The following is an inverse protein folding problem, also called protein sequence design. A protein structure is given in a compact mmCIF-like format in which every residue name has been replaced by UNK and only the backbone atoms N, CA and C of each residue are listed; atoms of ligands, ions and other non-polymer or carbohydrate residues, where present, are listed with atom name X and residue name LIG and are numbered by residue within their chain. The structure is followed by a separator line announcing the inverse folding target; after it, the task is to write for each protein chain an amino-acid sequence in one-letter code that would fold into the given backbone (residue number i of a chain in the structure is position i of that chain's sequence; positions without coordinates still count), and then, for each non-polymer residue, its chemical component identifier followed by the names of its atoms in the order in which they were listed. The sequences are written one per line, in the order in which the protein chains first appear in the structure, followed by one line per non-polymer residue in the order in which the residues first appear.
data_IF_926103058748
#
_entry.id   IF_926103058748
#
_cell.length_a   1.000
_cell.length_b   1.000
_cell.length_c   1.000
_cell.angle_alpha   90.00
_cell.angle_beta   90.00
_cell.angle_gamma   90.00
#
_symmetry.space_group_name_H-M   'P 1'
#
loop_
_entity.id
_entity.type
_entity.pdbx_description
1 polymer ?
#
# COMPACT_ATOMS: atom_id res chain seq x y z
N UNK A 1 -22.05 -0.95 -3.93
CA UNK A 1 -20.56 -1.49 -4.75
C UNK A 1 -20.39 0.30 -5.61
N UNK A 2 -19.32 0.69 -5.80
CA UNK A 2 -18.87 1.70 -5.78
C UNK A 2 -19.14 1.75 -7.27
N UNK A 3 -19.28 2.91 -8.16
CA UNK A 3 -19.47 2.95 -9.64
C UNK A 3 -18.16 3.48 -10.25
N UNK A 4 -17.19 2.85 -11.49
CA UNK A 4 -15.91 3.27 -11.42
C UNK A 4 -15.55 3.79 -13.28
N UNK A 5 -16.58 4.85 -13.42
CA UNK A 5 -16.18 5.15 -14.67
C UNK A 5 -15.60 6.18 -15.57
N UNK A 6 -14.72 6.30 -16.38
CA UNK A 6 -13.72 6.76 -16.58
C UNK A 6 -13.65 8.28 -16.18
N UNK A 7 -12.80 9.23 -16.20
CA UNK A 7 -13.48 10.43 -15.66
C UNK A 7 -14.12 10.90 -14.32
N UNK A 8 -15.12 10.16 -13.95
CA UNK A 8 -15.48 10.14 -12.64
C UNK A 8 -14.79 10.66 -11.32
N UNK A 9 -14.95 11.77 -10.95
CA UNK A 9 -13.56 12.12 -9.57
C UNK A 9 -13.99 11.67 -8.16
N UNK A 10 -14.79 11.08 -8.17
CA UNK A 10 -15.60 10.38 -7.03
C UNK A 10 -15.00 9.25 -6.00
N UNK A 11 -14.53 9.11 -4.98
CA UNK A 11 -14.09 8.03 -4.71
C UNK A 11 -12.22 7.52 -5.31
N UNK A 12 -11.59 8.96 -5.75
CA UNK A 12 -10.52 8.94 -5.96
C UNK A 12 -9.13 9.44 -5.67
N UNK A 13 -7.98 9.51 -5.51
CA UNK A 13 -6.65 9.60 -5.27
C UNK A 13 -5.31 9.40 -6.37
N UNK A 14 -4.43 10.58 -6.14
CA UNK A 14 -3.29 9.72 -6.76
C UNK A 14 -2.30 9.26 -6.11
N UNK A 15 -1.36 7.99 -6.15
CA UNK A 15 -0.30 7.48 -5.79
C UNK A 15 0.45 8.73 -5.02
N UNK A 16 0.56 9.96 -4.99
CA UNK A 16 1.61 10.79 -3.96
C UNK A 16 0.51 11.57 -3.22
N UNK A 17 -1.01 12.19 -3.24
CA UNK A 17 -1.39 12.33 -2.51
C UNK A 17 -1.75 11.00 -1.10
N UNK A 18 -1.78 9.98 -1.35
CA UNK A 18 -1.86 9.07 -0.42
C UNK A 18 -0.64 8.57 -0.05
N UNK A 19 0.12 8.33 -0.60
CA UNK A 19 1.48 8.44 0.01
C UNK A 19 1.67 9.47 1.36
N UNK A 20 1.61 10.83 1.00
CA UNK A 20 1.53 12.12 1.64
C UNK A 20 0.67 11.99 2.77
N UNK A 21 -0.56 11.27 2.97
CA UNK A 21 -1.63 10.53 3.94
C UNK A 21 -1.23 9.63 4.88
N UNK A 22 -0.94 8.49 4.33
CA UNK A 22 -0.49 7.65 5.07
C UNK A 22 1.14 8.12 5.76
N UNK A 23 1.87 8.69 5.13
CA UNK A 23 3.01 8.88 6.21
C UNK A 23 2.46 9.68 7.04
N UNK A 24 1.69 11.12 6.88
CA UNK A 24 1.01 11.82 7.93
C UNK A 24 -0.08 11.06 8.95
N UNK A 25 -0.42 9.88 8.73
CA UNK A 25 -1.21 9.59 10.24
C UNK A 25 -0.27 8.18 10.44
N UNK A 26 -0.30 7.60 9.79
CA UNK A 26 1.00 6.29 10.01
C UNK A 26 2.19 7.01 10.98
N UNK A 27 3.24 7.50 10.61
CA UNK A 27 4.16 7.91 10.72
C UNK A 27 4.13 9.23 11.32
N UNK A 28 3.96 10.45 11.13
CA UNK A 28 3.85 12.13 11.35
C UNK A 28 3.41 12.12 12.32
N UNK A 29 2.81 13.51 12.77
CA UNK A 29 2.06 13.79 14.14
C UNK A 29 0.50 14.02 13.12
N UNK A 30 0.15 13.53 12.32
CA UNK A 30 -1.75 13.70 12.13
C UNK A 30 -2.51 13.10 13.11
N UNK A 31 -2.42 12.45 13.79
CA UNK A 31 -2.82 11.27 14.99
C UNK A 31 -1.96 11.99 16.37
N UNK A 32 -3.33 11.59 17.33
CA UNK A 32 -2.59 11.71 18.67
C UNK A 32 -1.78 10.50 18.98
N UNK A 33 -0.68 9.90 19.73
CA UNK A 33 0.52 8.99 19.79
C UNK A 33 0.17 7.34 20.04
N UNK A 34 -1.20 7.51 20.74
CA UNK A 34 -1.98 6.42 21.17
C UNK A 34 -2.53 5.66 19.93
N UNK A 35 -3.44 7.00 19.09
CA UNK A 35 -4.34 6.37 18.05
C UNK A 35 -3.73 6.28 16.99
N UNK A 36 -2.13 6.89 16.64
CA UNK A 36 -0.78 6.11 15.22
C UNK A 36 -0.64 5.38 15.82
N UNK A 37 -0.12 4.58 16.79
CA UNK A 37 0.19 3.43 17.38
C UNK A 37 -0.80 2.59 16.78
N UNK A 38 -2.43 2.63 17.89
CA UNK A 38 -3.44 1.76 16.72
C UNK A 38 -3.60 1.96 15.45
N UNK A 39 -3.21 2.92 14.68
CA UNK A 39 -3.36 2.97 13.22
C UNK A 39 -2.34 1.86 12.62
N UNK A 40 -1.26 2.12 13.10
CA UNK A 40 -0.30 1.18 12.38
C UNK A 40 0.47 -0.21 13.01
N UNK A 41 -0.79 -0.36 13.88
CA UNK A 41 -0.83 -1.93 14.22
C UNK A 41 -1.85 -2.70 13.71
N UNK A 42 -2.93 -1.66 12.86
CA UNK A 42 -3.93 -2.22 12.24
C UNK A 42 -3.29 -2.26 10.93
N UNK A 43 -2.65 -1.67 10.38
CA UNK A 43 -2.09 -2.02 8.85
C UNK A 43 -0.87 -3.55 8.80
N UNK A 44 -0.27 -2.94 10.19
CA UNK A 44 0.61 -4.61 9.84
C UNK A 44 -0.16 -5.66 10.35
N UNK A 45 -1.17 -5.81 11.06
CA UNK A 45 -2.09 -7.17 11.04
C UNK A 45 -3.11 -7.29 9.83
N UNK A 46 -2.90 -6.65 9.30
CA UNK A 46 -3.75 -6.74 7.49
C UNK A 46 -3.78 -8.14 6.72
N UNK A 47 -4.45 -8.79 6.61
CA UNK A 47 -4.68 -10.33 6.06
C UNK A 47 -4.63 -10.18 4.54
N UNK A 48 -4.94 -9.64 3.93
CA UNK A 48 -5.63 -9.39 2.67
C UNK A 48 -4.12 -8.87 1.65
N UNK A 49 -3.25 -8.42 2.11
CA UNK A 49 -2.03 -7.97 1.36
C UNK A 49 -1.12 -8.95 1.06
N UNK A 50 -1.00 -10.30 1.23
CA UNK A 50 0.56 -11.31 1.65
C UNK A 50 0.85 -11.33 0.24
N UNK A 51 -0.23 -11.89 -1.25
CA UNK A 51 0.06 -11.70 -2.16
C UNK A 51 0.80 -10.15 -2.97
N UNK A 52 0.46 -9.30 -2.57
CA UNK A 52 0.69 -7.89 -3.04
C UNK A 52 2.01 -7.20 -2.66
N UNK A 53 2.21 -5.99 -2.30
CA UNK A 53 3.69 -5.07 -2.47
C UNK A 53 4.69 -6.19 -1.32
N UNK A 54 3.52 -7.18 -0.14
CA UNK A 54 4.46 -7.68 0.70
C UNK A 54 5.23 -8.84 0.34
N UNK A 55 4.99 -9.46 -1.12
CA UNK A 55 5.53 -10.98 -1.41
C UNK A 55 6.72 -10.29 -1.93
N UNK A 56 6.91 -9.21 -2.48
CA UNK A 56 8.02 -8.62 -3.15
C UNK A 56 9.11 -7.98 -2.10
N UNK A 57 8.49 -7.18 -0.89
CA UNK A 57 9.53 -6.88 0.23
C UNK A 57 10.69 -7.80 0.75
N UNK A 58 12.01 -7.52 1.10
CA UNK A 58 12.88 -8.13 1.79
C UNK A 58 12.10 -8.36 3.44
N UNK A 59 12.66 -9.04 3.71
CA UNK A 59 12.56 -9.39 5.50
C UNK A 59 13.11 -8.31 6.98
N UNK A 60 13.97 -7.08 5.70
CA UNK A 60 14.52 -5.85 6.99
C UNK A 60 13.44 -4.73 7.23
N UNK A 61 12.00 -5.16 6.66
CA UNK A 61 10.86 -4.15 6.65
C UNK A 61 9.82 -5.02 7.91
N UNK A 62 9.20 -4.35 8.58
CA UNK A 62 7.83 -4.92 9.23
C UNK A 62 7.01 -3.99 8.43
N UNK A 63 6.40 -4.45 8.15
CA UNK A 63 5.35 -4.01 6.33
C UNK A 63 3.91 -3.96 7.17
N UNK A 64 3.40 -2.59 6.96
CA UNK A 64 1.49 -2.40 7.32
C UNK A 64 1.21 -2.01 6.00
N UNK A 65 0.13 -2.44 5.80
CA UNK A 65 -0.80 -2.41 4.38
C UNK A 65 -2.05 -2.44 4.04
N UNK A 66 -2.71 -2.04 3.29
CA UNK A 66 -4.16 -1.99 3.09
C UNK A 66 -4.49 -1.94 1.59
N UNK A 67 -5.01 -3.44 0.98
CA UNK A 67 -5.37 -3.64 -0.20
C UNK A 67 -6.93 -3.11 -0.43
N UNK A 68 -6.72 -3.05 -2.25
CA UNK A 68 -8.30 -2.58 -2.45
C UNK A 68 -8.21 -3.19 -3.73
N UNK A 69 -9.42 -3.96 -4.33
CA UNK A 69 -9.97 -4.26 -5.39
C UNK A 69 -11.46 -4.15 -6.18
N UNK A 70 -11.73 -3.89 -7.49
CA UNK A 70 -12.85 -3.81 -7.88
C UNK A 70 -13.15 -4.82 -8.22
N UNK A 71 -12.97 -6.36 -8.20
CA UNK A 71 -13.27 -7.60 -8.63
C UNK A 71 -12.92 -7.86 -10.17
N UNK A 72 -12.53 -7.28 -11.21
CA UNK A 72 -13.14 -6.68 -12.23
C UNK A 72 -11.16 -6.33 -12.84
N UNK A 73 -10.60 -5.46 -12.90
CA UNK A 73 -9.80 -5.39 -13.50
C UNK A 73 -9.01 -4.14 -12.74
N UNK A 74 -8.93 -3.76 -11.58
CA UNK A 74 -8.14 -2.60 -10.71
C UNK A 74 -8.01 -3.34 -9.52
N UNK A 75 -6.39 -3.74 -8.94
CA UNK A 75 -5.73 -4.13 -7.58
C UNK A 75 -4.93 -3.02 -7.17
N UNK A 76 -5.22 -2.67 -6.37
CA UNK A 76 -4.20 -1.42 -4.85
C UNK A 76 -3.71 -2.45 -4.27
N UNK A 77 -2.70 -1.90 -3.61
CA UNK A 77 -1.89 -1.90 -2.66
C UNK A 77 -0.87 -0.20 -2.06
N UNK A 78 -1.68 -0.37 -0.76
CA UNK A 78 -0.56 0.93 -0.09
C UNK A 78 0.30 0.59 1.39
N UNK A 79 1.11 0.63 1.39
CA UNK A 79 2.03 0.24 2.56
C UNK A 79 2.90 1.42 2.92
N UNK A 80 3.38 1.27 4.47
CA UNK A 80 4.28 1.66 5.33
C UNK A 80 5.48 0.58 5.39
N UNK A 81 6.74 0.98 5.45
CA UNK A 81 8.00 0.13 5.57
C UNK A 81 8.71 0.58 6.58
N UNK A 82 9.01 0.19 7.91
CA UNK A 82 9.51 0.22 8.98
C UNK A 82 10.59 -0.50 9.02
N UNK A 83 12.01 -0.07 8.80
CA UNK A 83 12.77 -0.99 8.93
C UNK A 83 13.43 -1.14 10.45
N UNK A 84 13.73 -2.66 10.30
CA UNK A 84 13.55 -3.26 11.95
C UNK A 84 15.10 -2.71 12.27
N UNK A 85 15.99 -2.37 11.44
CA UNK A 85 17.45 -1.80 12.29
C UNK A 85 17.10 -0.27 12.58
N UNK A 86 16.02 0.11 12.71
CA UNK A 86 15.56 1.56 12.88
C UNK A 86 16.07 2.25 11.69
N UNK A 87 15.07 3.78 11.86
CA UNK A 87 15.70 4.60 11.12
C UNK A 87 13.99 5.25 10.43
N UNK A 88 14.47 6.03 9.36
CA UNK A 88 12.93 6.80 8.73
C UNK A 88 11.95 5.46 8.24
N UNK A 89 10.74 5.23 8.36
CA UNK A 89 10.14 4.50 7.61
C UNK A 89 9.78 4.98 6.04
N UNK A 90 9.56 4.00 5.47
CA UNK A 90 9.62 4.28 4.10
C UNK A 90 7.89 4.33 3.49
N UNK A 91 7.20 5.24 2.96
CA UNK A 91 5.56 4.47 2.20
C UNK A 91 5.70 4.54 0.49
N UNK A 92 4.98 3.52 -0.04
CA UNK A 92 4.62 2.69 -1.36
C UNK A 92 3.31 2.49 -1.38
N UNK A 93 3.10 3.64 -2.71
CA UNK A 93 1.64 3.17 -3.35
C UNK A 93 1.91 2.47 -4.22
N UNK A 94 0.79 1.60 -4.41
CA UNK A 94 0.32 1.40 -5.98
C UNK A 94 -0.87 0.93 -6.17
N UNK A 95 -1.09 2.28 -7.31
CA UNK A 95 -2.39 1.55 -8.24
C UNK A 95 -2.46 0.95 -9.31
N UNK A 96 -3.22 0.00 -9.54
CA UNK A 96 -3.42 -0.82 -11.26
C UNK A 96 -4.75 -0.87 -11.82
N UNK A 97 -5.33 0.03 -12.58
CA UNK A 97 -6.59 -0.42 -13.10
C UNK A 97 -6.34 -0.45 -14.82
N UNK A 98 -7.78 -1.18 -14.81
CA UNK A 98 -7.81 -1.54 -16.65
C UNK A 98 -7.08 -2.72 -16.74
N UNK A 99 -6.75 -3.31 -15.91
CA UNK A 99 -5.91 -4.77 -16.32
C UNK A 99 -6.48 -5.56 -17.35
N UNK A 100 -6.00 -5.86 -18.22
CA UNK A 100 -6.22 -7.44 -18.91
C UNK A 100 -5.70 -8.71 -18.41
N UNK A 101 -5.46 -8.69 -17.48
CA UNK A 101 -5.04 -9.72 -16.75
C UNK A 101 -6.08 -10.11 -15.65
N UNK A 102 -5.55 -11.79 -15.41
CA UNK A 102 -6.56 -12.37 -13.96
C UNK A 102 -5.64 -11.74 -12.36
N UNK A 103 -6.62 -12.00 -11.65
CA UNK A 103 -6.59 -11.41 -9.87
C UNK A 103 -4.70 -11.38 -9.56
N UNK A 104 -4.46 -12.71 -9.77
CA UNK A 104 -3.31 -13.61 -9.24
C UNK A 104 -1.82 -12.69 -10.04
N UNK A 105 -2.11 -12.61 -11.31
CA UNK A 105 -1.42 -11.62 -11.92
C UNK A 105 -1.47 -10.29 -11.83
N UNK A 106 -2.39 -9.72 -11.53
CA UNK A 106 -2.67 -8.49 -10.99
C UNK A 106 -1.92 -8.42 -9.69
N UNK A 107 -2.17 -9.32 -8.56
CA UNK A 107 -1.48 -9.28 -7.22
C UNK A 107 0.37 -9.77 -7.24
N UNK A 108 0.54 -9.86 -8.63
CA UNK A 108 1.65 -10.65 -8.62
C UNK A 108 2.59 -8.78 -9.36
N UNK A 109 2.04 -8.48 -10.32
CA UNK A 109 2.02 -6.53 -10.40
C UNK A 109 2.67 -6.15 -9.22
N UNK A 110 1.87 -6.08 -8.40
CA UNK A 110 1.93 -5.55 -6.72
C UNK A 110 3.10 -5.98 -6.49
N UNK A 111 3.04 -7.08 -5.99
CA UNK A 111 4.45 -7.66 -5.63
C UNK A 111 6.01 -7.46 -6.66
N UNK A 112 5.84 -7.14 -8.08
CA UNK A 112 6.73 -6.60 -8.92
C UNK A 112 7.33 -5.15 -8.56
N UNK A 113 6.18 -4.60 -7.90
CA UNK A 113 6.39 -3.19 -7.50
C UNK A 113 7.36 -2.86 -6.63
N UNK A 114 6.87 -3.54 -5.14
CA UNK A 114 7.61 -4.38 -3.58
C UNK A 114 8.74 -4.65 -3.71
N UNK A 115 9.14 -5.51 -4.92
CA UNK A 115 10.78 -6.00 -4.96
C UNK A 115 11.67 -4.74 -5.64
N UNK A 116 11.10 -3.80 -6.86
CA UNK A 116 11.42 -2.70 -7.07
C UNK A 116 11.54 -1.42 -6.67
N UNK A 117 10.48 -1.56 -5.25
CA UNK A 117 11.07 -0.40 -4.62
C UNK A 117 11.79 -0.76 -3.46
N UNK A 118 11.98 -2.10 -2.80
CA UNK A 118 12.67 -2.30 -2.29
C UNK A 118 14.41 -2.11 -2.61
N UNK A 119 15.06 -2.48 -3.50
CA UNK A 119 15.92 -2.50 -4.71
C UNK A 119 16.61 -0.51 -4.74
N UNK A 120 15.18 -0.14 -4.92
CA UNK A 120 15.36 1.15 -5.14
C UNK A 120 16.01 1.88 -3.39
N UNK A 121 15.39 1.62 -2.59
CA UNK A 121 15.91 1.98 -1.27
C UNK A 121 16.85 1.62 -0.48
N UNK A 122 17.80 0.42 -0.95
CA UNK A 122 18.95 -0.17 -0.87
C UNK A 122 18.93 -1.77 -0.74
#
# INVERSE_FOLDING_TARGET
MNLFAKGDPRDTTSPAAMATSLARFAVGNGLQPASRQQFAAWLVDTQTGAACLRAGLGKRWRVGDKTGSNGDDTRNDIAVLWPHAGGPAWVVTAYLQGAAVDDDQRAAVLARVGALADAMIG
#
